data_IF_530220861640
#
_entry.id   IF_530220861640
#
_cell.length_a   1.000
_cell.length_b   1.000
_cell.length_c   1.000
_cell.angle_alpha   90.00
_cell.angle_beta   90.00
_cell.angle_gamma   90.00
#
_symmetry.space_group_name_H-M   'P 1'
#
loop_
_entity.id
_entity.type
_entity.pdbx_description
1 polymer ?
#
# COMPACT_ATOMS: atom_id res chain seq x y z
N UNK A 1 -8.11 -11.71 -14.03
CA UNK A 1 -9.39 -11.89 -12.86
C UNK A 1 -9.23 -10.86 -12.03
N UNK A 2 -10.18 -10.44 -11.85
CA UNK A 2 -9.92 -9.43 -10.13
C UNK A 2 -10.51 -10.41 -9.07
N UNK A 3 -10.05 -9.68 -7.79
CA UNK A 3 -10.03 -9.95 -6.33
C UNK A 3 -11.53 -10.38 -5.91
N UNK A 4 -12.55 -9.14 -6.31
CA UNK A 4 -14.55 -9.94 -6.35
C UNK A 4 -14.71 -11.03 -6.91
N UNK A 5 -13.82 -11.73 -8.31
CA UNK A 5 -14.65 -13.11 -9.07
C UNK A 5 -13.94 -14.04 -8.24
N UNK A 6 -12.65 -13.78 -7.72
CA UNK A 6 -12.58 -15.01 -6.80
C UNK A 6 -12.33 -15.48 -5.28
N UNK A 7 -13.30 -13.82 -4.85
CA UNK A 7 -13.03 -13.44 -3.37
C UNK A 7 -11.65 -13.76 -2.51
N UNK A 8 -10.75 -13.24 -3.34
CA UNK A 8 -8.98 -13.26 -2.97
C UNK A 8 -8.86 -11.96 -1.82
N UNK A 9 -8.44 -12.82 -0.67
CA UNK A 9 -7.56 -11.75 0.65
C UNK A 9 -6.39 -12.68 0.61
N UNK A 10 -5.40 -11.47 0.00
CA UNK A 10 -3.95 -11.96 0.65
C UNK A 10 -3.38 -12.76 1.62
N UNK A 11 -3.76 -11.69 2.86
CA UNK A 11 -3.95 -11.66 4.29
C UNK A 11 -2.31 -11.74 4.92
N UNK A 12 -1.22 -11.32 4.11
CA UNK A 12 0.33 -11.53 3.90
C UNK A 12 0.73 -10.56 3.06
N UNK A 13 0.29 -9.37 2.99
CA UNK A 13 0.86 -8.61 1.79
C UNK A 13 1.59 -7.74 2.39
N UNK A 14 2.88 -7.90 3.22
CA UNK A 14 4.31 -7.25 3.62
C UNK A 14 5.26 -6.69 2.30
N UNK A 15 5.87 -5.79 2.62
CA UNK A 15 6.79 -5.55 1.67
C UNK A 15 7.59 -6.72 0.96
N UNK A 16 8.20 -7.31 2.06
CA UNK A 16 9.19 -8.73 1.23
C UNK A 16 8.02 -9.82 0.63
N UNK A 17 6.98 -9.86 0.85
CA UNK A 17 6.47 -10.55 -0.43
C UNK A 17 5.40 -9.82 -1.62
N UNK A 18 6.17 -8.21 -2.06
CA UNK A 18 6.20 -7.98 -3.25
C UNK A 18 7.58 -8.37 -3.81
N UNK A 19 7.86 -8.76 -4.98
CA UNK A 19 8.57 -8.47 -6.01
C UNK A 19 8.41 -7.58 -7.06
N UNK A 20 9.20 -6.78 -7.37
CA UNK A 20 9.69 -6.10 -8.29
C UNK A 20 10.15 -5.85 -9.43
N UNK A 21 10.00 -5.97 -10.25
CA UNK A 21 10.54 -6.35 -11.86
C UNK A 21 10.68 -5.10 -12.92
N UNK A 22 11.32 -4.87 -13.23
CA UNK A 22 11.55 -4.00 -14.76
C UNK A 22 10.57 -4.73 -15.42
N UNK A 23 9.42 -4.05 -16.06
CA UNK A 23 8.84 -4.33 -18.02
C UNK A 23 8.84 -3.46 -18.78
N UNK A 24 8.95 -3.47 -20.15
CA UNK A 24 8.60 -3.47 -21.24
C UNK A 24 7.43 -2.08 -21.38
N UNK A 25 6.46 -2.91 -20.88
CA UNK A 25 4.68 -2.78 -20.87
C UNK A 25 4.71 -1.36 -20.77
N UNK A 26 4.22 -0.53 -21.07
CA UNK A 26 4.08 1.06 -20.65
C UNK A 26 2.48 1.58 -20.01
N UNK A 27 1.82 0.36 -20.17
CA UNK A 27 0.61 0.42 -18.78
C UNK A 27 -0.12 -1.23 -19.25
N UNK A 28 -0.49 -1.49 -18.05
CA UNK A 28 -1.29 -2.49 -17.45
C UNK A 28 -2.57 -2.81 -17.89
N UNK A 29 -3.36 -3.29 -18.49
CA UNK A 29 -4.98 -3.06 -18.39
C UNK A 29 -5.51 -4.87 -17.33
N UNK A 30 -6.44 -4.03 -16.97
CA UNK A 30 -7.28 -4.65 -15.86
C UNK A 30 -8.33 -4.19 -15.82
N UNK A 31 -9.81 -5.29 -15.12
CA UNK A 31 -10.80 -4.88 -15.32
C UNK A 31 -11.62 -5.50 -13.86
N UNK A 32 -12.36 -4.16 -13.47
CA UNK A 32 -12.69 -3.87 -12.03
C UNK A 32 -14.67 -3.79 -12.22
N UNK A 33 -15.23 -4.56 -11.96
CA UNK A 33 -16.60 -4.35 -12.16
C UNK A 33 -17.43 -4.28 -13.09
N UNK A 34 -16.77 -4.72 -14.15
CA UNK A 34 -17.00 -4.77 -16.27
C UNK A 34 -16.52 -3.60 -16.00
N UNK A 35 -15.63 -2.26 -15.70
CA UNK A 35 -15.10 -1.40 -16.27
C UNK A 35 -13.42 -1.74 -16.10
N UNK A 36 -13.26 -1.59 -17.81
CA UNK A 36 -11.73 -1.72 -18.08
C UNK A 36 -10.69 -0.11 -17.46
N UNK A 37 -10.11 -0.54 -17.20
CA UNK A 37 -8.88 0.46 -16.28
C UNK A 37 -7.50 -0.05 -17.30
N UNK A 38 -6.43 1.04 -17.14
CA UNK A 38 -5.12 1.47 -18.00
C UNK A 38 -4.20 2.06 -17.16
N UNK A 39 -3.62 1.84 -16.24
CA UNK A 39 -2.10 1.84 -15.31
C UNK A 39 -1.35 2.01 -15.75
N UNK A 40 0.04 3.01 -15.84
CA UNK A 40 1.18 3.25 -16.26
C UNK A 40 1.90 1.88 -15.60
N UNK A 41 3.03 1.63 -16.14
CA UNK A 41 3.79 1.23 -15.29
C UNK A 41 4.80 1.31 -15.04
N UNK A 42 5.21 2.82 -15.52
CA UNK A 42 6.78 3.63 -15.29
C UNK A 42 8.08 2.19 -15.56
N UNK A 43 7.87 1.52 -16.12
CA UNK A 43 8.70 0.66 -16.15
C UNK A 43 8.63 -0.09 -15.22
N UNK A 44 7.75 -1.00 -14.54
CA UNK A 44 7.72 -1.47 -12.74
C UNK A 44 6.92 -2.62 -12.93
N UNK A 45 7.04 -3.61 -12.65
CA UNK A 45 5.43 -4.57 -12.41
C UNK A 45 6.30 -4.47 -10.84
N UNK A 46 4.87 -4.96 -10.34
CA UNK A 46 4.79 -5.58 -8.92
C UNK A 46 3.91 -6.50 -8.90
N UNK A 47 4.38 -7.73 -8.37
CA UNK A 47 3.84 -8.81 -8.13
C UNK A 47 3.72 -9.25 -6.67
N UNK A 48 2.87 -9.52 -6.01
CA UNK A 48 2.38 -10.53 -5.08
C UNK A 48 2.79 -11.99 -4.89
N UNK A 49 3.76 -12.09 -3.97
CA UNK A 49 3.66 -13.82 -3.86
C UNK A 49 3.39 -14.02 -2.33
N UNK A 50 3.75 -15.35 -2.38
CA UNK A 50 3.43 -15.95 -1.31
C UNK A 50 1.68 -15.50 -0.58
N UNK A 51 1.13 -16.82 -1.08
CA UNK A 51 -0.35 -16.64 -0.94
C UNK A 51 -0.69 -18.15 0.24
N UNK A 52 0.16 -18.43 0.92
CA UNK A 52 0.29 -19.67 2.18
C UNK A 52 -0.97 -19.01 3.33
N UNK A 53 -1.09 -17.47 3.49
CA UNK A 53 -1.57 -17.70 4.33
C UNK A 53 -3.13 -16.59 3.45
N UNK A 54 -3.94 -16.86 2.57
CA UNK A 54 -4.28 -16.41 1.59
C UNK A 54 -5.64 -16.97 2.20
N UNK A 55 -6.83 -16.68 1.06
CA UNK A 55 -8.27 -16.91 1.33
C UNK A 55 -8.73 -16.69 0.04
N UNK A 56 -9.38 -17.94 -0.72
CA UNK A 56 -9.75 -17.51 -2.31
C UNK A 56 -10.88 -18.76 -2.45
N UNK A 57 -12.06 -18.29 -3.49
CA UNK A 57 -12.45 -19.09 -3.85
C UNK A 57 -12.57 -19.79 -5.34
N UNK A 58 -12.28 -21.14 -5.12
CA UNK A 58 -12.10 -21.81 -6.69
C UNK A 58 -13.38 -22.77 -6.93
N UNK A 59 -14.06 -22.00 -7.26
CA UNK A 59 -15.43 -22.84 -7.95
C UNK A 59 -16.30 -22.58 -6.66
N UNK A 60 -16.74 -23.89 -6.19
CA UNK A 60 -17.28 -24.21 -5.09
C UNK A 60 -16.57 -23.97 -3.74
N UNK A 61 -15.37 -24.69 -4.20
CA UNK A 61 -14.52 -24.70 -2.66
C UNK A 61 -14.07 -23.40 -2.50
N UNK A 62 -13.59 -23.11 -1.21
CA UNK A 62 -12.94 -21.90 -0.18
C UNK A 62 -11.39 -22.71 0.00
N UNK A 63 -10.31 -22.17 -0.53
CA UNK A 63 -8.97 -22.65 -0.07
C UNK A 63 -8.72 -21.57 0.82
N UNK A 64 -8.26 -21.74 1.94
CA UNK A 64 -7.73 -21.01 3.12
C UNK A 64 -6.91 -21.55 4.04
N UNK A 65 -5.66 -20.50 4.67
CA UNK A 65 -4.98 -21.25 5.38
C UNK A 65 -6.14 -21.02 7.09
N UNK A 66 -5.63 -22.27 7.77
CA UNK A 66 -6.32 -22.39 9.32
C UNK A 66 -5.64 -22.30 10.24
N UNK A 67 -4.03 -22.15 9.90
CA UNK A 67 -2.55 -21.75 11.24
C UNK A 67 -2.65 -20.35 11.31
N UNK A 68 -3.36 -19.54 11.57
CA UNK A 68 -2.93 -18.61 12.32
C UNK A 68 -2.01 -18.37 13.35
N UNK A 69 -0.65 -19.12 13.19
CA UNK A 69 0.22 -18.73 13.98
C UNK A 69 0.60 -17.11 13.71
N UNK A 70 0.00 -16.11 14.75
CA UNK A 70 0.26 -15.11 15.09
C UNK A 70 1.44 -15.05 16.07
N UNK A 71 2.82 -15.50 15.45
CA UNK A 71 4.15 -15.29 16.17
C UNK A 71 3.88 -13.87 17.18
N UNK A 72 2.70 -14.08 18.25
CA UNK A 72 2.93 -13.17 19.64
C UNK A 72 4.46 -13.86 19.82
N UNK A 73 5.22 -12.71 19.06
CA UNK A 73 6.72 -11.86 19.42
C UNK A 73 6.35 -11.20 20.77
N UNK A 74 6.18 -12.54 21.91
CA UNK A 74 5.94 -11.91 23.12
C UNK A 74 6.92 -10.71 23.40
N UNK A 75 6.55 -9.25 24.21
CA UNK A 75 7.51 -8.74 24.58
C UNK A 75 8.35 -9.36 25.94
N UNK A 76 9.36 -9.96 24.94
CA UNK A 76 10.41 -10.16 25.94
C UNK A 76 11.44 -8.75 26.00
N UNK A 77 11.20 -7.74 27.20
CA UNK A 77 11.67 -6.97 27.71
C UNK A 77 12.63 -6.12 26.82
N UNK A 78 12.51 -5.69 25.37
CA UNK A 78 13.37 -5.15 24.70
C UNK A 78 12.58 -4.41 23.81
N UNK A 79 12.88 -2.34 23.95
CA UNK A 79 11.76 -1.67 23.46
C UNK A 79 12.47 -1.76 21.98
N UNK A 80 12.07 -2.51 20.95
CA UNK A 80 12.77 -2.63 19.73
C UNK A 80 11.31 -2.18 18.77
N UNK A 81 11.57 -1.46 18.24
CA UNK A 81 10.11 -1.10 17.71
C UNK A 81 9.73 -2.08 16.99
N UNK A 82 8.44 -2.21 17.17
CA UNK A 82 7.79 -3.81 16.13
C UNK A 82 7.35 -3.27 14.84
N UNK A 83 7.87 -4.09 13.59
CA UNK A 83 7.68 -3.94 12.62
C UNK A 83 6.27 -3.66 12.16
N UNK A 84 5.70 -2.53 11.57
CA UNK A 84 4.60 -2.02 11.22
C UNK A 84 3.45 -3.69 10.67
N UNK A 85 3.96 -4.14 9.98
CA UNK A 85 3.44 -5.42 9.44
C UNK A 85 2.64 -6.34 10.60
N UNK A 86 3.29 -6.46 11.87
CA UNK A 86 3.07 -7.30 13.07
C UNK A 86 1.84 -6.27 13.68
N UNK A 87 1.75 -5.33 13.74
CA UNK A 87 0.24 -4.49 13.74
C UNK A 87 -1.23 -4.75 12.87
N UNK A 88 -0.86 -5.24 11.47
CA UNK A 88 -2.09 -5.52 10.86
C UNK A 88 -2.94 -7.17 11.34
N UNK A 89 -1.70 -8.03 11.97
CA UNK A 89 -2.24 -9.21 12.00
C UNK A 89 -3.39 -9.38 13.35
N UNK A 90 -3.54 -8.36 14.46
CA UNK A 90 -4.39 -8.52 15.30
C UNK A 90 -5.84 -7.41 14.67
N UNK A 91 -5.76 -6.46 13.78
CA UNK A 91 -6.58 -5.88 13.39
C UNK A 91 -7.10 -6.68 12.15
N UNK A 92 -6.70 -7.57 11.40
CA UNK A 92 -7.62 -9.01 10.51
C UNK A 92 -8.00 -9.76 11.73
N UNK A 93 -8.12 -10.02 12.51
CA UNK A 93 -8.58 -10.64 13.32
C UNK A 93 -9.93 -9.89 13.99
N UNK A 94 -9.67 -8.92 13.99
CA UNK A 94 -11.12 -8.14 14.60
C UNK A 94 -11.79 -8.36 13.58
N UNK A 95 -11.38 -7.51 12.31
CA UNK A 95 -12.44 -7.93 10.99
C UNK A 95 -12.65 -9.51 10.59
N UNK A 96 -12.18 -10.04 11.09
CA UNK A 96 -12.87 -11.67 10.71
C UNK A 96 -13.17 -12.51 11.91
N UNK A 97 -13.07 -11.51 13.03
CA UNK A 97 -13.51 -12.40 13.91
C UNK A 97 -13.26 -13.49 14.54
N UNK A 98 -11.98 -14.44 13.76
CA UNK A 98 -11.56 -15.43 13.88
C UNK A 98 -12.19 -16.00 12.78
N UNK A 99 -12.78 -15.89 11.90
CA UNK A 99 -13.05 -16.92 10.82
C UNK A 99 -13.05 -16.25 9.87
N UNK A 100 -11.93 -16.90 9.74
CA UNK A 100 -10.56 -16.97 8.49
C UNK A 100 -11.37 -18.12 7.47
N UNK A 101 -12.35 -18.88 7.21
CA UNK A 101 -12.90 -19.16 6.02
C UNK A 101 -14.13 -18.16 5.28
N UNK A 102 -14.96 -17.58 5.74
CA UNK A 102 -15.47 -16.26 5.70
C UNK A 102 -14.61 -15.12 4.47
N UNK A 103 -15.39 -14.70 3.90
CA UNK A 103 -14.81 -13.54 2.57
C UNK A 103 -14.34 -12.54 3.63
N UNK A 104 -13.58 -11.95 4.13
CA UNK A 104 -13.42 -10.05 4.48
C UNK A 104 -12.44 -9.19 3.67
N UNK A 105 -13.09 -9.15 2.58
CA UNK A 105 -12.16 -7.94 1.65
C UNK A 105 -11.59 -7.21 2.19
N UNK A 106 -11.90 -6.75 3.65
CA UNK A 106 -11.64 -5.69 4.20
C UNK A 106 -9.94 -5.76 4.62
N UNK A 107 -9.64 -6.95 4.93
CA UNK A 107 -8.07 -7.44 5.45
C UNK A 107 -7.20 -7.25 3.89
N UNK A 108 -7.60 -6.96 2.66
CA UNK A 108 -7.06 -6.66 1.96
C UNK A 108 -6.66 -4.66 1.55
N UNK A 109 -7.42 -4.11 2.38
CA UNK A 109 -7.74 -3.13 2.53
C UNK A 109 -6.95 -2.55 3.83
N UNK A 110 -6.75 -3.16 4.52
CA UNK A 110 -5.86 -3.11 5.56
C UNK A 110 -4.56 -3.08 5.41
N UNK A 111 -4.27 -4.05 4.55
CA UNK A 111 -2.50 -4.29 3.50
C UNK A 111 -2.43 -3.32 3.20
N UNK A 112 -3.22 -2.83 2.06
CA UNK A 112 -3.38 -1.19 1.13
C UNK A 112 -2.81 -0.10 2.19
N UNK A 113 -3.06 -0.12 3.14
CA UNK A 113 -2.70 0.66 4.11
C UNK A 113 -1.57 0.53 5.00
N UNK A 114 -1.09 -0.53 5.27
CA UNK A 114 0.28 -0.71 5.59
C UNK A 114 1.10 -0.29 4.08
N UNK A 115 0.84 -0.42 3.33
CA UNK A 115 1.70 -0.57 2.03
C UNK A 115 1.85 1.20 1.98
N UNK A 116 0.28 1.56 1.59
CA UNK A 116 1.03 3.14 1.61
C UNK A 116 1.77 3.96 2.65
N UNK A 117 1.34 3.38 3.71
CA UNK A 117 2.04 4.08 5.26
C UNK A 117 3.68 4.19 5.02
N UNK A 118 4.22 2.97 3.77
CA UNK A 118 5.27 2.31 4.36
C UNK A 118 6.18 3.38 3.14
N UNK A 119 5.37 3.23 1.87
CA UNK A 119 5.67 4.32 1.09
C UNK A 119 5.67 5.82 1.25
N UNK A 120 4.74 6.24 2.00
CA UNK A 120 5.02 7.40 2.86
C UNK A 120 6.39 7.93 3.86
N UNK A 121 6.84 6.61 4.48
CA UNK A 121 8.02 6.93 5.27
C UNK A 121 8.65 7.16 4.68
N UNK A 122 9.21 6.29 3.72
CA UNK A 122 10.26 6.56 2.57
C UNK A 122 10.59 7.14 1.76
N UNK A 123 9.34 8.00 1.47
CA UNK A 123 9.38 9.41 1.12
C UNK A 123 9.76 10.46 1.49
N UNK A 124 9.34 10.32 2.68
CA UNK A 124 9.96 11.39 3.82
C UNK A 124 10.92 11.02 4.87
N UNK A 125 11.79 10.71 4.42
CA UNK A 125 13.89 10.38 4.86
C UNK A 125 14.16 10.21 3.85
N UNK A 126 14.02 11.03 2.77
CA UNK A 126 14.24 12.01 1.37
C UNK A 126 15.49 12.98 2.15
N UNK A 127 16.22 12.81 2.32
CA UNK A 127 17.66 14.26 2.94
C UNK A 127 18.54 13.75 3.88
N UNK A 128 19.71 12.70 3.89
CA UNK A 128 20.91 12.72 4.86
C UNK A 128 21.88 11.50 4.16
N UNK A 129 21.88 10.46 3.40
CA UNK A 129 23.25 10.30 2.72
C UNK A 129 24.26 11.30 2.06
N UNK A 130 24.74 11.44 2.60
CA UNK A 130 26.29 12.02 2.12
C UNK A 130 26.77 12.04 0.79
N UNK A 131 26.84 12.56 -0.49
CA UNK A 131 27.72 12.43 -1.15
C UNK A 131 28.67 14.04 -1.47
N UNK A 132 29.65 14.62 -1.03
CA UNK A 132 29.76 15.62 -1.50
C UNK A 132 31.17 15.28 -3.00
N UNK A 133 31.78 16.44 -3.83
CA UNK A 133 31.57 18.05 -3.86
C UNK A 133 31.50 18.71 -5.06
N UNK A 134 30.94 19.35 -4.94
CA UNK A 134 31.50 20.92 -5.98
C UNK A 134 30.81 22.08 -6.16
N UNK A 135 31.09 23.67 -6.17
CA UNK A 135 30.38 24.50 -6.63
C UNK A 135 29.04 24.98 -5.43
N UNK A 136 29.69 25.62 -4.78
CA UNK A 136 29.02 26.54 -4.11
C UNK A 136 28.81 27.72 -4.72
N UNK A 137 27.65 29.12 -4.71
CA UNK A 137 27.89 29.77 -4.78
C UNK A 137 27.14 30.96 -5.74
N UNK A 138 25.62 30.15 -6.19
CA UNK A 138 24.32 30.90 -6.52
C UNK A 138 23.49 30.14 -6.22
N UNK A 139 22.69 30.92 -5.67
CA UNK A 139 21.81 32.28 -5.11
C UNK A 139 21.06 32.30 -3.88
N UNK A 140 20.99 32.80 -2.78
CA UNK A 140 20.15 32.49 -1.85
C UNK A 140 18.57 33.07 -2.01
N UNK A 141 18.05 33.28 -3.57
CA UNK A 141 17.03 33.55 -3.67
C UNK A 141 15.36 32.51 -4.06
N UNK A 142 16.69 31.06 -4.73
CA UNK A 142 15.83 30.51 -4.66
C UNK A 142 15.68 29.33 -3.33
N UNK A 143 16.45 29.32 -3.17
CA UNK A 143 15.92 28.80 -1.27
C UNK A 143 14.73 28.82 -0.84
N UNK A 144 14.21 30.06 -0.57
CA UNK A 144 12.52 30.57 -0.15
C UNK A 144 11.76 29.94 -1.31
N UNK A 145 12.04 29.98 -2.28
CA UNK A 145 10.89 29.56 -3.25
C UNK A 145 11.20 27.98 -3.00
N UNK A 146 11.82 27.38 -3.01
CA UNK A 146 12.39 25.77 -2.67
C UNK A 146 11.75 25.84 -1.73
N UNK A 147 12.08 26.08 -0.14
CA UNK A 147 11.53 26.04 0.69
C UNK A 147 10.01 26.09 0.78
N UNK A 148 8.91 27.30 0.18
CA UNK A 148 7.95 27.09 0.16
C UNK A 148 6.89 26.38 -0.89
N UNK A 149 7.88 25.59 -1.95
CA UNK A 149 7.31 24.66 -2.80
C UNK A 149 7.12 23.26 -1.87
N UNK A 150 8.32 22.85 -1.09
CA UNK A 150 8.32 21.65 -0.64
C UNK A 150 7.87 21.35 0.71
N UNK A 151 7.53 22.98 1.44
CA UNK A 151 6.57 22.89 2.22
C UNK A 151 4.81 22.56 1.53
N UNK A 152 4.54 23.27 0.36
CA UNK A 152 3.42 23.19 -0.22
C UNK A 152 3.16 22.00 -0.44
N UNK A 153 4.36 20.80 -1.37
CA UNK A 153 4.33 19.41 -1.54
C UNK A 153 4.01 18.58 -0.14
N UNK A 154 5.15 19.25 0.75
CA UNK A 154 4.36 17.97 1.69
C UNK A 154 3.54 18.13 2.27
N UNK A 155 2.30 19.63 2.72
CA UNK A 155 1.04 19.86 3.12
C UNK A 155 0.73 18.99 2.08
N UNK A 156 0.38 19.15 0.45
CA UNK A 156 -0.34 18.61 -0.57
C UNK A 156 -0.67 16.70 0.10
N UNK A 157 1.06 16.19 0.41
CA UNK A 157 1.47 14.78 0.76
C UNK A 157 0.30 14.43 1.73
N UNK A 158 0.50 15.16 2.73
CA UNK A 158 -0.12 15.26 4.24
C UNK A 158 -1.65 14.73 3.89
N UNK A 159 -2.10 15.54 2.97
CA UNK A 159 -3.56 15.50 2.51
C UNK A 159 -4.00 14.60 2.25
N UNK A 160 -3.35 14.49 1.44
CA UNK A 160 -3.24 13.22 0.57
C UNK A 160 -3.12 11.85 1.26
N UNK A 161 -2.43 11.83 2.17
CA UNK A 161 -2.55 10.47 3.10
C UNK A 161 -3.34 10.55 4.25
N UNK A 162 -4.12 11.48 4.20
CA UNK A 162 -5.22 11.70 5.19
C UNK A 162 -6.82 11.58 4.66
N UNK A 163 -6.48 11.65 3.52
CA UNK A 163 -7.83 11.06 2.62
C UNK A 163 -7.64 10.13 2.23
N UNK A 164 -6.26 8.84 2.14
CA UNK A 164 -6.40 7.67 1.90
C UNK A 164 -7.11 7.31 3.14
N UNK A 165 -5.88 7.34 4.29
CA UNK A 165 -6.07 7.09 5.83
C UNK A 165 -7.78 6.97 5.60
N UNK A 166 -8.28 7.94 5.14
CA UNK A 166 -10.20 8.30 5.66
C UNK A 166 -10.90 6.97 4.39
N UNK A 167 -10.31 7.00 3.32
CA UNK A 167 -10.64 5.89 2.64
C UNK A 167 -10.61 4.39 2.95
N UNK A 168 -9.40 4.60 3.40
CA UNK A 168 -8.84 2.81 3.97
C UNK A 168 -10.25 2.67 5.21
N UNK A 169 -10.40 3.75 5.91
CA UNK A 169 -11.47 3.41 7.06
C UNK A 169 -13.49 3.38 6.59
N UNK A 170 -13.46 3.76 5.25
CA UNK A 170 -14.70 3.63 4.76
C UNK A 170 -15.23 2.97 3.47
N UNK A 171 -14.01 1.68 3.26
CA UNK A 171 -13.88 1.05 2.21
C UNK A 171 -13.92 -0.31 2.49
N UNK A 172 -14.82 -1.25 2.40
CA UNK A 172 -14.79 -2.51 2.74
C UNK A 172 -13.81 -3.63 1.38
N UNK A 173 -13.78 -3.22 0.66
CA UNK A 173 -13.06 -3.76 -0.55
C UNK A 173 -12.08 -3.11 -1.15
N UNK A 174 -11.17 -3.74 -1.39
CA UNK A 174 -9.76 -2.80 -2.65
C UNK A 174 -10.34 -2.44 -4.01
N UNK A 175 -11.73 -2.64 -4.22
CA UNK A 175 -12.44 -2.34 -5.50
C UNK A 175 -12.94 -1.00 -5.23
N UNK A 176 -13.55 -1.18 -4.09
CA UNK A 176 -14.62 0.23 -3.68
C UNK A 176 -13.42 1.13 -3.00
N UNK A 177 -12.05 1.18 -2.80
CA UNK A 177 -10.58 1.68 -2.36
C UNK A 177 -10.15 2.39 -3.51
N UNK A 178 -10.05 1.68 -4.31
CA UNK A 178 -9.74 1.91 -5.68
C UNK A 178 -10.59 2.99 -6.64
N UNK A 179 -11.68 2.67 -6.48
CA UNK A 179 -12.75 3.60 -7.28
C UNK A 179 -12.75 4.89 -6.75
N UNK A 180 -13.05 4.88 -4.91
CA UNK A 180 -12.88 6.37 -4.65
C UNK A 180 -11.33 6.59 -4.61
N UNK A 181 -10.69 5.99 -4.68
CA UNK A 181 -9.41 6.54 -5.02
C UNK A 181 -9.04 7.41 -6.06
N UNK A 182 -9.79 6.38 -7.58
CA UNK A 182 -9.29 7.27 -9.04
C UNK A 182 -10.40 8.36 -8.85
N UNK A 183 -11.97 8.19 -7.98
CA UNK A 183 -11.89 9.96 -8.13
C UNK A 183 -12.28 11.50 -6.87
N UNK A 184 -10.52 10.34 -6.37
CA UNK A 184 -9.91 11.89 -5.79
C UNK A 184 -9.02 12.78 -6.76
N UNK A 185 -9.70 14.28 -5.97
CA UNK A 185 -8.87 14.99 -7.09
C UNK A 185 -7.20 14.86 -6.86
N UNK A 186 -6.49 14.16 -5.68
CA UNK A 186 -5.59 13.80 -5.85
C UNK A 186 -4.56 12.58 -6.45
N UNK A 187 -6.04 11.76 -7.17
CA UNK A 187 -5.47 10.70 -7.79
C UNK A 187 -4.09 10.73 -8.64
N UNK A 188 -4.04 11.42 -9.60
CA UNK A 188 -3.47 12.00 -10.78
C UNK A 188 -2.20 13.04 -9.69
N UNK A 189 -2.28 13.16 -8.91
CA UNK A 189 -1.02 14.38 -7.99
C UNK A 189 -0.17 13.32 -7.58
N UNK A 190 -0.31 12.25 -6.80
CA UNK A 190 0.06 11.24 -5.96
C UNK A 190 0.71 10.73 -7.00
N UNK A 191 0.37 9.87 -8.16
CA UNK A 191 1.16 9.35 -9.34
C UNK A 191 1.77 9.84 -9.85
N UNK A 192 2.21 11.48 -9.77
CA UNK A 192 3.14 12.19 -10.66
C UNK A 192 4.03 12.59 -9.47
N UNK A 193 4.32 11.97 -8.41
CA UNK A 193 5.33 12.07 -7.19
C UNK A 193 6.50 11.11 -7.41
N UNK A 194 5.59 9.71 -8.55
CA UNK A 194 6.15 8.92 -8.25
C UNK A 194 7.10 8.90 -9.87
#
# INVERSE_FOLDING_TARGET
>A
MGEEMVELEHRDAHVSNILIENTKEEEIEFTINGKKWAVKTMKIMIKFIDFGKSRLRNGDEILFCNDWHIESNGSNGTEEPRELHYEIYPRMNEITGGNWKDYHPGTNVLWLGYLIEILTRFNSSGSDSECLPTEAFQKASEKKQNDEDIRKEREERKEIAEEFHAAIKKCTTAGEFFSKLTASKYFNSFFKSF
#
